data_IF_800706867244
#
_entry.id   IF_800706867244
#
_cell.length_a   1.000
_cell.length_b   1.000
_cell.length_c   1.000
_cell.angle_alpha   90.00
_cell.angle_beta   90.00
_cell.angle_gamma   90.00
#
_symmetry.space_group_name_H-M   'P 1'
#
loop_
_entity.id
_entity.type
_entity.pdbx_description
1 polymer ?
#
# COMPACT_ATOMS: atom_id res chain seq x y z
N UNK A 1 7.92 -13.11 9.24
CA UNK A 1 8.50 -13.62 7.90
C UNK A 1 7.73 -14.06 6.87
N UNK A 2 7.14 -15.15 7.04
CA UNK A 2 6.83 -15.84 5.74
C UNK A 2 5.55 -15.23 5.30
N UNK A 3 4.21 -15.31 6.22
CA UNK A 3 3.04 -14.72 5.81
C UNK A 3 2.99 -12.99 5.00
N UNK A 4 4.10 -12.62 5.72
CA UNK A 4 4.69 -11.06 4.97
C UNK A 4 4.50 -10.91 3.63
N UNK A 5 5.50 -12.33 3.48
CA UNK A 5 5.83 -12.25 1.93
C UNK A 5 4.39 -13.54 0.86
N UNK A 6 4.06 -14.37 1.69
CA UNK A 6 2.70 -14.55 0.74
C UNK A 6 1.35 -13.49 0.80
N UNK A 7 1.64 -12.37 1.69
CA UNK A 7 0.54 -11.41 1.88
C UNK A 7 0.88 -10.26 1.33
N UNK A 8 1.51 -10.16 0.53
CA UNK A 8 2.19 -8.82 -0.11
C UNK A 8 2.02 -8.84 -1.60
N UNK A 9 1.77 -9.51 -2.55
CA UNK A 9 0.63 -9.27 -3.67
C UNK A 9 -0.32 -9.44 -3.59
N UNK A 10 -0.96 -9.72 -1.92
CA UNK A 10 -2.38 -9.13 -1.86
C UNK A 10 -2.62 -7.70 -1.64
N UNK A 11 -1.45 -7.19 -0.91
CA UNK A 11 -1.69 -5.79 -0.42
C UNK A 11 -1.33 -4.49 -1.46
N UNK A 12 -0.97 -5.52 -2.86
CA UNK A 12 -0.56 -4.66 -4.37
C UNK A 12 -2.15 -4.79 -4.81
N UNK A 13 -2.73 -5.57 -4.79
CA UNK A 13 -4.43 -5.86 -5.23
C UNK A 13 -5.27 -4.77 -4.46
N UNK A 14 -5.31 -5.10 -3.20
CA UNK A 14 -6.30 -4.16 -2.61
C UNK A 14 -5.93 -2.82 -2.75
N UNK A 15 -4.73 -2.29 -2.41
CA UNK A 15 -4.15 -1.01 -2.49
C UNK A 15 -4.49 -0.45 -4.20
N UNK A 16 -4.72 -1.55 -5.25
CA UNK A 16 -4.86 -1.40 -6.96
C UNK A 16 -3.18 -0.48 -7.54
N UNK A 17 -2.08 -1.30 -6.50
CA UNK A 17 -0.87 -0.71 -7.08
C UNK A 17 -0.38 -1.45 -7.86
N UNK A 18 0.34 -1.11 -9.38
CA UNK A 18 0.92 -1.48 -10.13
C UNK A 18 2.62 -2.08 -9.58
N UNK A 19 2.73 -3.59 -9.77
CA UNK A 19 4.08 -3.79 -9.56
C UNK A 19 5.17 -2.87 -10.47
N UNK A 20 5.32 -1.58 -10.84
CA UNK A 20 6.51 -1.02 -11.42
C UNK A 20 6.64 -0.55 -10.12
N UNK A 21 8.03 0.15 -10.18
CA UNK A 21 8.93 0.61 -9.43
C UNK A 21 8.27 1.73 -8.07
N UNK A 22 7.07 2.77 -8.72
CA UNK A 22 6.92 3.75 -8.08
C UNK A 22 5.46 2.93 -7.09
N UNK A 23 4.65 1.82 -7.64
CA UNK A 23 3.58 1.17 -6.86
C UNK A 23 4.16 0.27 -5.79
N UNK A 24 5.62 -0.42 -6.17
CA UNK A 24 6.29 -0.91 -5.11
C UNK A 24 7.32 -0.10 -3.96
N UNK A 25 7.60 1.05 -4.00
CA UNK A 25 7.66 1.81 -3.61
C UNK A 25 6.48 2.14 -2.06
N UNK A 26 5.16 2.42 -2.58
CA UNK A 26 4.23 2.59 -2.48
C UNK A 26 3.94 1.60 -1.11
N UNK A 27 3.80 0.17 -2.07
CA UNK A 27 3.24 -0.25 -1.44
C UNK A 27 4.34 -0.72 0.21
N UNK A 28 5.59 -0.65 -0.38
CA UNK A 28 6.67 -0.71 1.04
C UNK A 28 6.33 0.16 2.46
N UNK A 29 5.94 1.08 1.62
CA UNK A 29 5.71 2.80 2.62
C UNK A 29 5.00 2.13 3.55
N UNK A 30 3.73 1.92 2.68
CA UNK A 30 2.33 1.29 3.54
C UNK A 30 2.73 0.00 4.41
N UNK A 31 3.34 -1.22 4.22
CA UNK A 31 4.03 -2.18 5.14
C UNK A 31 4.77 -2.16 6.26
N UNK A 32 5.44 -0.56 5.75
CA UNK A 32 6.39 -0.17 6.76
C UNK A 32 5.79 0.50 8.01
N UNK A 33 4.84 1.57 7.85
CA UNK A 33 3.70 2.09 8.50
C UNK A 33 2.92 0.73 8.92
N UNK A 34 1.99 0.34 8.52
CA UNK A 34 1.00 -0.52 8.92
C UNK A 34 1.59 -1.73 9.65
N UNK A 35 3.10 -2.23 9.21
CA UNK A 35 3.59 -3.33 10.26
C UNK A 35 5.19 -3.13 11.19
N UNK A 36 5.35 -1.95 10.84
CA UNK A 36 6.52 -1.16 11.63
C UNK A 36 7.85 -2.09 11.27
N UNK A 37 7.54 -2.42 10.06
CA UNK A 37 9.30 -2.94 9.63
C UNK A 37 10.39 -2.23 9.15
N UNK A 38 11.58 -2.02 10.08
CA UNK A 38 12.56 -1.27 9.53
C UNK A 38 13.61 -1.20 7.80
N UNK A 39 13.01 -2.37 7.62
CA UNK A 39 13.13 -2.80 5.90
C UNK A 39 12.23 -1.88 4.99
N UNK A 40 10.89 -2.23 5.31
CA UNK A 40 9.95 -1.56 4.34
C UNK A 40 10.67 0.41 4.19
N UNK A 41 10.32 0.59 5.36
CA UNK A 41 10.75 2.46 5.51
C UNK A 41 11.95 2.50 4.58
N UNK A 42 13.18 1.35 5.01
CA UNK A 42 14.41 2.07 4.20
C UNK A 42 14.09 1.71 2.83
N UNK A 43 13.42 0.53 2.37
CA UNK A 43 13.59 0.47 1.04
C UNK A 43 12.68 1.64 0.66
N UNK A 44 11.34 2.20 0.92
CA UNK A 44 10.54 2.87 0.71
C UNK A 44 11.40 4.70 0.42
N UNK A 45 12.87 5.06 1.58
CA UNK A 45 12.97 6.25 1.09
C UNK A 45 14.51 5.76 -0.03
N UNK A 46 14.89 4.80 -0.01
CA UNK A 46 16.08 4.75 -0.94
C UNK A 46 15.37 4.27 -2.52
N UNK A 47 14.01 3.33 -2.34
CA UNK A 47 13.39 3.38 -3.15
C UNK A 47 12.84 4.88 -4.30
N UNK A 48 12.44 5.72 -3.33
CA UNK A 48 12.09 6.98 -3.63
C UNK A 48 13.12 7.83 -4.08
N UNK A 49 14.50 7.66 -3.42
CA UNK A 49 15.82 8.43 -3.79
C UNK A 49 16.14 7.99 -5.17
N UNK A 50 15.69 6.69 -5.88
CA UNK A 50 16.16 6.03 -7.06
C UNK A 50 15.22 6.34 -7.92
N UNK A 51 13.46 7.13 -8.00
CA UNK A 51 12.44 7.34 -8.60
C UNK A 51 13.19 8.02 -9.19
N UNK A 52 13.02 8.69 -10.58
CA UNK A 52 13.14 9.84 -11.51
C UNK A 52 12.21 10.77 -11.24
N UNK A 53 12.74 12.19 -11.07
CA UNK A 53 12.44 13.37 -10.74
C UNK A 53 10.58 13.51 -10.47
N UNK A 54 10.57 13.27 -11.69
CA UNK A 54 8.71 13.12 -12.26
C UNK A 54 7.52 12.33 -11.49
N UNK A 55 8.09 10.90 -11.34
CA UNK A 55 7.59 9.79 -10.25
C UNK A 55 7.56 9.95 -8.78
N UNK A 56 8.75 10.77 -8.48
CA UNK A 56 9.25 10.86 -6.69
C UNK A 56 8.18 12.37 -6.51
N UNK A 57 8.15 13.34 -7.47
CA UNK A 57 6.97 14.54 -7.11
C UNK A 57 5.70 13.89 -7.09
N UNK A 58 5.40 12.99 -7.55
CA UNK A 58 3.86 12.57 -7.61
C UNK A 58 4.14 11.69 -6.68
N UNK A 59 4.54 10.47 -6.19
CA UNK A 59 4.49 10.00 -4.96
C UNK A 59 4.99 10.53 -3.99
N UNK A 60 5.34 11.87 -3.93
CA UNK A 60 5.85 12.86 -2.71
C UNK A 60 4.32 13.51 -2.43
N UNK A 61 3.62 14.20 -3.24
CA UNK A 61 2.46 14.86 -3.25
C UNK A 61 1.24 14.23 -3.55
N UNK A 62 1.01 12.66 -3.94
CA UNK A 62 -0.14 12.08 -4.29
C UNK A 62 -0.16 10.67 -3.38
N UNK A 63 0.79 9.86 -3.31
CA UNK A 63 0.65 8.60 -3.02
C UNK A 63 1.07 8.26 -1.40
N UNK A 64 2.19 9.51 -1.22
CA UNK A 64 2.65 9.68 0.37
C UNK A 64 1.18 9.98 1.70
N UNK A 65 0.40 11.12 1.08
CA UNK A 65 -0.52 10.91 2.16
C UNK A 65 -1.45 10.44 1.76
N UNK A 66 -1.88 9.61 1.03
CA UNK A 66 -2.36 8.56 0.87
C UNK A 66 -2.53 7.69 1.36
N UNK A 67 -1.38 6.77 1.37
CA UNK A 67 -0.91 5.70 1.75
C UNK A 67 -0.88 5.90 3.39
N UNK A 68 -0.13 7.33 4.20
CA UNK A 68 -0.23 7.61 5.28
C UNK A 68 -1.59 7.23 5.91
N UNK A 69 -2.67 8.05 5.05
CA UNK A 69 -4.04 7.60 5.97
C UNK A 69 -4.48 6.22 6.08
N UNK A 70 -4.28 5.84 4.60
CA UNK A 70 -4.56 4.07 4.99
C UNK A 70 -4.21 3.23 5.75
N UNK A 71 -2.78 3.24 6.06
CA UNK A 71 -1.86 2.60 6.97
C UNK A 71 -2.26 2.72 8.25
N UNK A 72 -2.66 3.96 8.34
CA UNK A 72 -3.20 4.07 9.70
C UNK A 72 -4.69 4.11 10.30
N UNK A 73 -5.62 4.59 8.90
CA UNK A 73 -6.95 4.29 9.21
C UNK A 73 -7.76 2.98 8.80
N UNK A 74 -6.73 2.10 8.04
CA UNK A 74 -7.24 0.62 7.62
C UNK A 74 -7.49 -0.36 8.56
N UNK A 75 -7.48 -1.37 8.30
CA UNK A 75 -7.34 -2.62 9.15
C UNK A 75 -6.47 -3.12 8.50
N UNK A 76 -5.73 -4.03 9.59
CA UNK A 76 -4.26 -4.82 9.76
C UNK A 76 -4.21 -5.93 8.87
N UNK A 77 -3.40 -5.69 7.50
CA UNK A 77 -3.67 -6.75 6.46
C UNK A 77 -3.27 -8.05 7.10
N UNK A 78 -2.18 -8.02 7.31
CA UNK A 78 -1.79 -9.16 7.99
C UNK A 78 -2.26 -10.43 8.58
N UNK A 79 -3.31 -9.25 9.31
CA UNK A 79 -4.42 -10.10 9.97
C UNK A 79 -5.58 -10.96 9.28
N UNK A 80 -5.70 -11.15 7.82
CA UNK A 80 -6.89 -10.88 7.05
C UNK A 80 -6.96 -12.11 6.73
N UNK A 81 -7.79 -12.80 6.61
CA UNK A 81 -7.66 -14.37 6.04
C UNK A 81 -8.14 -14.76 4.48
N UNK A 82 -7.51 -14.29 3.52
CA UNK A 82 -7.39 -13.55 2.34
C UNK A 82 -8.31 -15.17 1.40
N UNK A 83 -7.54 -16.54 2.25
CA UNK A 83 -8.46 -17.55 1.50
C UNK A 83 -10.01 -17.61 1.85
N UNK A 84 -11.03 -16.61 2.68
CA UNK A 84 -12.22 -16.77 3.02
C UNK A 84 -12.92 -15.75 1.68
N UNK A 85 -12.04 -14.41 1.27
CA UNK A 85 -12.33 -13.10 0.62
C UNK A 85 -12.23 -13.55 -1.07
N UNK A 86 -12.06 -15.04 -1.63
CA UNK A 86 -11.72 -14.97 -3.05
C UNK A 86 -13.02 -14.21 -3.78
N UNK A 87 -13.86 -14.51 -3.75
CA UNK A 87 -15.01 -14.31 -4.43
C UNK A 87 -15.81 -13.05 -4.36
N UNK A 88 -15.14 -12.23 -3.44
CA UNK A 88 -15.73 -11.03 -3.20
C UNK A 88 -15.09 -10.19 -4.10
N UNK A 89 -15.69 -8.84 -4.35
CA UNK A 89 -15.20 -7.44 -4.99
C UNK A 89 -14.54 -7.13 -4.36
N UNK A 90 -13.29 -6.41 -5.76
CA UNK A 90 -11.88 -4.97 -4.43
C UNK A 90 -12.94 -4.45 -3.64
N UNK A 91 -13.78 -3.79 -4.41
CA UNK A 91 -14.12 -2.42 -4.31
C UNK A 91 -14.97 -2.55 -2.99
N UNK A 92 -16.16 -3.79 -2.22
CA UNK A 92 -16.27 -4.55 -1.77
C UNK A 92 -15.43 -4.31 -0.31
N UNK A 93 -14.28 -5.35 -0.40
CA UNK A 93 -13.34 -5.72 0.31
C UNK A 93 -12.05 -4.58 0.46
N UNK A 94 -12.31 -3.20 -0.18
CA UNK A 94 -11.94 -1.95 0.36
C UNK A 94 -12.70 -1.19 1.05
N UNK A 95 -13.97 -1.04 1.05
CA UNK A 95 -15.24 -0.90 2.24
C UNK A 95 -14.70 -1.48 3.02
N UNK A 96 -15.15 -2.30 3.28
CA UNK A 96 -14.68 -3.53 4.71
C UNK A 96 -13.89 -3.59 5.23
N UNK A 97 -12.02 -3.17 4.40
CA UNK A 97 -11.10 -3.04 5.41
C UNK A 97 -10.81 -1.53 5.45
N UNK A 98 -11.40 -0.31 5.26
CA UNK A 98 -11.30 0.94 5.51
C UNK A 98 -10.50 1.43 4.84
N UNK A 99 -10.50 0.48 3.25
CA UNK A 99 -9.18 1.03 2.53
C UNK A 99 -10.07 2.24 1.45
N UNK A 100 -9.67 3.33 1.06
CA UNK A 100 -10.27 4.27 -0.32
C UNK A 100 -9.41 3.76 -1.06
N UNK A 101 -9.33 3.72 -2.98
CA UNK A 101 -8.48 4.02 -3.40
C UNK A 101 -7.60 4.85 -4.12
N UNK A 102 -6.90 4.98 -4.49
CA UNK A 102 -6.36 6.77 -4.85
C UNK A 102 -6.88 7.65 -5.90
N UNK A 103 -7.66 6.39 -6.54
CA UNK A 103 -8.38 7.77 -7.62
C UNK A 103 -9.64 8.48 -6.82
N UNK A 104 -10.60 7.61 -6.06
CA UNK A 104 -11.36 7.78 -4.97
C UNK A 104 -10.58 9.27 -3.98
N UNK A 105 -9.50 9.38 -3.52
CA UNK A 105 -8.96 9.75 -2.47
C UNK A 105 -8.53 11.46 -2.91
N UNK A 106 -9.26 12.23 -2.45
CA UNK A 106 -9.22 13.71 -2.68
C UNK A 106 -8.46 14.50 -1.61
N UNK A 107 -7.53 14.24 -1.92
CA UNK A 107 -6.67 14.72 -1.10
C UNK A 107 -6.86 16.24 -0.67
N UNK A 108 -7.05 16.35 0.99
CA UNK A 108 -7.43 17.28 1.83
C UNK A 108 -6.23 18.29 1.72
#
# INVERSE_FOLDING_TARGET
>A
MQRYRETHDFNHVLLQMPTHMLGEVTVKYFEGIQFGLPMCVTAGIFGAARLRKNHRRRFLTQHLPWIVEQATNGRFFMAIDWENHWEEAIPSLQEQFGITPLESYQGS
#
